data_IF_056212098643
#
_entry.id   IF_056212098643
#
_cell.length_a   1.000
_cell.length_b   1.000
_cell.length_c   1.000
_cell.angle_alpha   90.00
_cell.angle_beta   90.00
_cell.angle_gamma   90.00
#
_symmetry.space_group_name_H-M   'P 1'
#
loop_
_entity.id
_entity.type
_entity.pdbx_description
1 polymer ?
#
# COMPACT_ATOMS: atom_id res chain seq x y z
N UNK A 1 -8.72 45.01 -14.68
CA UNK A 1 -8.84 44.07 -14.04
C UNK A 1 -8.96 42.69 -14.50
N UNK A 2 -9.49 42.53 -15.56
CA UNK A 2 -9.79 41.78 -16.10
C UNK A 2 -9.28 40.73 -16.99
N UNK A 3 -7.96 41.02 -17.17
CA UNK A 3 -7.15 40.42 -18.64
C UNK A 3 -5.83 39.75 -17.48
N UNK A 4 -5.44 39.76 -15.99
CA UNK A 4 -4.61 39.08 -15.19
C UNK A 4 -5.40 37.84 -15.15
N UNK A 5 -6.85 37.03 -15.11
CA UNK A 5 -7.21 36.22 -14.89
C UNK A 5 -6.80 34.94 -15.57
N UNK A 6 -6.93 35.24 -17.27
CA UNK A 6 -6.52 34.33 -18.21
C UNK A 6 -5.11 33.84 -18.32
N UNK A 7 -4.30 34.96 -17.95
CA UNK A 7 -2.58 34.82 -17.76
C UNK A 7 -2.10 33.71 -16.39
N UNK A 8 -2.84 33.81 -15.70
CA UNK A 8 -2.36 33.18 -14.33
C UNK A 8 -2.99 31.48 -14.46
N UNK A 9 -4.34 31.47 -15.66
CA UNK A 9 -4.95 29.80 -16.05
C UNK A 9 -4.10 29.44 -16.83
N UNK A 10 -2.88 29.89 -17.92
CA UNK A 10 -1.91 29.75 -19.07
C UNK A 10 -0.70 29.25 -18.21
N UNK A 11 -0.24 29.59 -16.96
CA UNK A 11 0.98 28.94 -16.40
C UNK A 11 0.52 27.67 -15.53
N UNK A 12 -0.58 27.15 -15.14
CA UNK A 12 -0.61 26.05 -14.68
C UNK A 12 -1.09 24.79 -15.02
N UNK A 13 0.22 24.82 -16.70
CA UNK A 13 -0.24 23.79 -17.57
C UNK A 13 1.09 23.35 -17.60
N UNK A 14 1.91 23.59 -17.01
CA UNK A 14 3.56 22.66 -16.61
C UNK A 14 3.90 21.63 -16.08
N UNK A 15 3.22 21.05 -15.63
CA UNK A 15 3.67 19.97 -14.87
C UNK A 15 4.01 18.78 -15.74
N UNK A 16 4.71 18.82 -16.39
CA UNK A 16 5.51 17.62 -17.14
C UNK A 16 6.23 16.82 -15.77
N UNK A 17 5.42 15.97 -15.54
CA UNK A 17 6.18 14.42 -15.12
C UNK A 17 7.05 14.36 -16.29
N UNK A 18 8.50 14.15 -16.14
CA UNK A 18 9.59 13.26 -16.78
C UNK A 18 9.63 12.11 -16.24
N UNK A 19 9.13 11.28 -16.68
CA UNK A 19 9.24 9.77 -16.56
C UNK A 19 9.58 9.19 -17.34
N UNK A 20 10.44 9.09 -18.16
CA UNK A 20 11.00 8.34 -18.92
C UNK A 20 10.48 7.17 -19.20
N UNK A 21 9.80 6.28 -20.19
CA UNK A 21 9.27 5.22 -20.61
C UNK A 21 10.57 4.23 -20.21
N UNK A 22 10.36 3.70 -19.53
CA UNK A 22 10.65 2.20 -19.17
C UNK A 22 10.89 1.11 -20.07
N UNK A 23 12.09 0.80 -21.10
CA UNK A 23 11.66 0.23 -21.62
C UNK A 23 12.00 -1.35 -22.02
N UNK A 24 10.76 -2.32 -22.00
CA UNK A 24 10.69 -3.59 -21.75
C UNK A 24 10.83 -4.46 -23.01
N UNK A 25 11.69 -5.71 -22.71
CA UNK A 25 11.87 -6.52 -24.14
C UNK A 25 10.78 -7.14 -23.88
N UNK A 26 10.00 -7.22 -23.42
CA UNK A 26 8.50 -8.22 -23.25
C UNK A 26 7.13 -7.67 -22.36
N UNK A 27 6.31 -7.63 -23.33
CA UNK A 27 5.09 -6.92 -22.66
C UNK A 27 4.35 -7.44 -21.34
N UNK A 28 5.05 -8.82 -20.90
CA UNK A 28 4.54 -9.59 -19.88
C UNK A 28 5.45 -8.80 -18.71
N UNK A 29 6.72 -8.15 -19.06
CA UNK A 29 7.67 -7.80 -17.89
C UNK A 29 7.04 -6.63 -17.82
N UNK A 30 6.61 -5.90 -18.24
CA UNK A 30 6.04 -4.61 -17.93
C UNK A 30 4.72 -4.54 -17.45
N UNK A 31 3.96 -5.37 -17.41
CA UNK A 31 2.14 -5.74 -17.05
C UNK A 31 3.39 -5.92 -15.57
N UNK A 32 4.07 -6.67 -15.72
CA UNK A 32 4.70 -7.72 -13.98
C UNK A 32 5.37 -6.08 -13.21
N UNK A 33 6.09 -5.30 -13.84
CA UNK A 33 6.57 -4.04 -13.26
C UNK A 33 5.56 -2.94 -13.11
N UNK A 34 4.62 -2.62 -13.83
CA UNK A 34 3.67 -1.60 -12.79
C UNK A 34 2.81 -2.38 -12.33
N UNK A 35 2.24 -3.57 -12.22
CA UNK A 35 1.25 -4.28 -11.38
C UNK A 35 2.31 -4.34 -9.83
N UNK A 36 3.78 -4.53 -9.71
CA UNK A 36 4.38 -4.62 -8.96
C UNK A 36 4.41 -2.68 -8.15
N UNK A 37 4.99 -2.15 -9.07
CA UNK A 37 4.72 -0.36 -8.35
C UNK A 37 3.74 0.22 -8.05
N UNK A 38 2.40 -0.60 -8.57
CA UNK A 38 1.12 -0.16 -7.31
C UNK A 38 0.49 -0.72 -6.12
N UNK A 39 1.42 -2.13 -5.73
CA UNK A 39 1.75 -2.92 -4.93
C UNK A 39 2.37 -2.33 -3.80
N UNK A 40 3.54 -1.69 -3.78
CA UNK A 40 4.26 -1.24 -3.36
C UNK A 40 4.26 0.44 -3.04
N UNK A 41 4.19 0.49 -1.84
CA UNK A 41 4.46 1.81 -0.88
C UNK A 41 5.57 2.80 -1.05
N UNK A 42 5.57 3.92 -0.96
CA UNK A 42 6.95 4.76 -0.71
C UNK A 42 6.78 4.85 0.66
N UNK A 43 7.52 4.94 0.99
CA UNK A 43 8.04 4.79 2.35
C UNK A 43 7.91 6.61 3.00
N UNK A 44 8.17 6.71 2.20
CA UNK A 44 8.61 8.99 2.41
C UNK A 44 7.72 9.72 1.94
N UNK A 45 6.69 8.74 1.32
CA UNK A 45 5.78 9.64 -0.02
C UNK A 45 4.39 9.71 0.97
N UNK A 46 3.92 10.01 2.18
CA UNK A 46 2.95 10.16 2.65
C UNK A 46 1.79 8.72 2.04
N UNK A 47 2.18 7.73 2.52
CA UNK A 47 1.23 6.41 1.52
C UNK A 47 1.05 6.36 -0.16
N UNK A 48 1.57 7.10 -0.86
CA UNK A 48 1.37 6.95 -2.38
C UNK A 48 2.18 6.10 -2.90
N UNK A 49 1.86 5.46 -3.73
CA UNK A 49 2.30 4.21 -4.46
C UNK A 49 3.45 4.94 -5.26
N UNK A 50 4.24 3.57 -5.47
CA UNK A 50 5.50 3.53 -5.87
C UNK A 50 5.61 4.24 -7.29
N UNK A 51 4.54 3.93 -7.99
CA UNK A 51 3.89 4.52 -9.23
C UNK A 51 3.77 5.62 -9.35
N UNK A 52 2.70 6.55 -8.21
CA UNK A 52 2.63 7.93 -8.79
C UNK A 52 3.61 8.72 -7.88
N UNK A 53 4.82 8.37 -7.21
CA UNK A 53 5.53 8.80 -6.61
C UNK A 53 6.86 9.65 -7.32
N UNK A 54 7.45 10.76 -6.98
CA UNK A 54 8.28 11.41 -7.88
C UNK A 54 9.75 11.28 -6.47
N UNK A 55 9.62 10.97 -5.71
CA UNK A 55 10.57 11.02 -4.40
C UNK A 55 12.00 10.23 -4.91
N UNK A 56 13.04 10.69 -4.97
CA UNK A 56 14.00 10.11 -5.31
C UNK A 56 14.59 8.62 -4.58
N UNK A 57 13.98 8.57 -3.66
CA UNK A 57 14.04 6.89 -2.94
C UNK A 57 13.23 6.17 -3.76
N UNK A 58 11.78 6.73 -4.40
CA UNK A 58 10.90 6.04 -5.11
C UNK A 58 11.36 5.45 -6.42
N UNK A 59 12.41 6.54 -6.59
CA UNK A 59 13.19 6.38 -8.00
C UNK A 59 14.06 5.44 -7.90
N UNK A 60 14.84 5.16 -6.65
CA UNK A 60 15.58 3.96 -6.26
C UNK A 60 14.97 2.83 -6.62
N UNK A 61 13.90 2.39 -5.78
CA UNK A 61 12.85 1.56 -6.05
C UNK A 61 12.77 0.92 -6.80
N UNK A 62 12.17 1.99 -8.04
CA UNK A 62 11.76 1.78 -9.16
C UNK A 62 13.31 1.09 -9.96
N UNK A 63 14.34 1.32 -9.72
CA UNK A 63 15.46 1.08 -10.62
C UNK A 63 15.48 -0.50 -9.63
N UNK A 64 15.31 -0.96 -8.70
CA UNK A 64 15.76 -2.43 -8.24
C UNK A 64 14.64 -2.78 -8.72
N UNK A 65 13.81 -2.74 -8.89
CA UNK A 65 12.60 -3.26 -9.26
C UNK A 65 12.38 -3.70 -10.54
N UNK A 66 12.68 -2.74 -11.61
CA UNK A 66 13.35 -3.10 -12.97
C UNK A 66 14.17 -3.98 -13.15
N UNK A 67 15.35 -3.99 -12.72
CA UNK A 67 16.42 -5.10 -12.66
C UNK A 67 16.31 -6.47 -11.95
N UNK A 68 15.38 -6.56 -10.93
CA UNK A 68 14.88 -7.60 -10.41
C UNK A 68 13.56 -8.69 -11.96
N UNK A 69 12.96 -7.69 -12.11
CA UNK A 69 11.80 -8.33 -13.38
C UNK A 69 12.87 -8.64 -14.82
N UNK A 70 13.61 -7.66 -14.85
CA UNK A 70 14.59 -8.34 -16.22
C UNK A 70 15.64 -9.54 -15.97
N UNK A 71 15.68 -9.68 -14.56
CA UNK A 71 16.32 -10.80 -14.10
C UNK A 71 15.13 -11.96 -14.06
N UNK A 72 14.01 -11.69 -13.84
CA UNK A 72 13.15 -12.84 -14.49
C UNK A 72 12.74 -13.87 -12.73
N UNK A 73 12.57 -12.96 -11.99
CA UNK A 73 12.59 -13.58 -10.40
C UNK A 73 11.22 -12.96 -10.87
N UNK A 74 10.10 -14.00 -9.40
CA UNK A 74 8.93 -13.95 -9.26
C UNK A 74 8.44 -13.10 -8.66
N UNK A 75 7.18 -12.35 -8.95
CA UNK A 75 6.95 -11.37 -7.94
C UNK A 75 6.76 -11.40 -6.68
N UNK A 76 6.37 -12.91 -6.24
CA UNK A 76 6.81 -13.19 -4.26
C UNK A 76 8.24 -12.89 -4.04
N UNK A 77 9.25 -13.07 -5.15
CA UNK A 77 10.61 -13.25 -4.44
C UNK A 77 10.97 -11.61 -4.72
N UNK A 78 10.43 -10.73 -5.34
CA UNK A 78 10.87 -9.36 -5.52
C UNK A 78 10.05 -8.77 -3.63
N UNK A 79 8.67 -9.30 -3.74
CA UNK A 79 8.27 -8.72 -2.75
C UNK A 79 8.99 -8.76 -1.10
N UNK A 80 9.00 -10.44 -1.07
CA UNK A 80 9.96 -11.12 -0.13
C UNK A 80 10.68 -9.97 0.15
N UNK A 81 12.10 -9.95 -0.77
CA UNK A 81 13.14 -9.07 -0.92
C UNK A 81 12.76 -7.74 0.15
N UNK A 82 11.87 -6.99 -0.89
CA UNK A 82 11.61 -5.63 -0.39
C UNK A 82 10.92 -5.87 0.88
N UNK A 83 10.30 -6.46 1.46
CA UNK A 83 9.72 -6.55 2.74
C UNK A 83 11.19 -7.00 3.87
N UNK A 84 11.94 -8.00 2.92
CA UNK A 84 13.92 -8.05 4.12
C UNK A 84 14.23 -6.69 4.49
N UNK A 85 13.89 -6.35 3.39
CA UNK A 85 15.11 -4.50 3.33
C UNK A 85 14.29 -3.48 3.96
N UNK A 86 12.80 -3.36 3.76
CA UNK A 86 12.27 -2.20 4.06
C UNK A 86 11.03 -2.19 4.89
N UNK A 87 11.37 -3.89 5.38
CA UNK A 87 9.79 -3.81 6.41
C UNK A 87 8.36 -4.19 5.98
N UNK A 88 7.55 -4.55 6.60
CA UNK A 88 5.63 -4.96 6.19
C UNK A 88 5.49 -3.89 5.44
N UNK A 89 5.32 -2.56 5.74
CA UNK A 89 5.09 -1.37 5.25
C UNK A 89 5.26 -0.63 4.00
N UNK A 90 6.13 -1.70 3.66
CA UNK A 90 6.18 -1.26 1.87
C UNK A 90 5.11 -2.13 0.97
N UNK A 91 4.24 -2.54 1.88
CA UNK A 91 3.42 -3.51 1.21
C UNK A 91 2.29 -2.57 1.23
N UNK A 92 1.25 -2.46 -0.13
CA UNK A 92 -0.15 -1.87 0.31
C UNK A 92 -1.07 -2.58 0.80
N UNK A 93 -0.93 -4.09 0.79
CA UNK A 93 -1.92 -5.23 1.43
C UNK A 93 -0.61 -6.17 2.39
N UNK A 94 -0.59 -5.50 3.46
CA UNK A 94 0.33 -6.40 4.81
C UNK A 94 -0.70 -7.90 5.16
N UNK A 95 0.35 -8.83 4.92
CA UNK A 95 0.40 -10.37 4.72
C UNK A 95 -0.65 -10.24 6.04
N UNK A 96 -1.11 -11.06 6.22
CA UNK A 96 -1.93 -11.84 7.56
C UNK A 96 -1.04 -12.32 8.16
N UNK A 97 -0.05 -12.07 9.16
CA UNK A 97 1.03 -12.71 9.61
C UNK A 97 0.42 -13.34 10.67
N UNK A 98 1.17 -14.30 11.59
CA UNK A 98 0.46 -14.91 13.04
C UNK A 98 -0.12 -14.10 13.78
N UNK A 99 1.34 -12.88 14.02
CA UNK A 99 1.15 -11.59 14.90
C UNK A 99 -0.16 -10.91 14.80
N UNK A 100 -0.70 -10.55 13.65
CA UNK A 100 -1.70 -9.87 13.36
C UNK A 100 -3.11 -10.62 13.52
N UNK A 101 -3.39 -11.88 13.62
CA UNK A 101 -4.26 -12.49 13.72
C UNK A 101 -5.00 -12.23 14.99
N UNK A 102 -4.16 -11.86 16.42
CA UNK A 102 -5.45 -11.70 17.43
C UNK A 102 -5.41 -9.72 17.17
N UNK A 103 -5.14 -9.60 16.41
CA UNK A 103 -5.98 -7.97 16.08
C UNK A 103 -7.09 -7.83 15.23
N UNK A 104 -7.18 -9.16 14.49
CA UNK A 104 -8.16 -9.17 13.64
C UNK A 104 -9.37 -9.92 14.24
N UNK A 105 -8.87 -10.54 15.20
CA UNK A 105 -10.10 -11.39 16.13
C UNK A 105 -10.25 -11.04 17.34
N UNK A 106 -9.41 -9.82 17.47
CA UNK A 106 -9.71 -9.57 19.38
C UNK A 106 -10.73 -9.32 19.32
N UNK A 107 -11.28 -8.36 18.59
CA UNK A 107 -12.41 -7.60 18.78
C UNK A 107 -13.90 -8.67 18.70
N UNK A 108 -13.88 -9.23 18.01
CA UNK A 108 -14.83 -10.32 17.73
C UNK A 108 -15.03 -10.91 19.51
N UNK A 109 -14.09 -11.75 19.93
CA UNK A 109 -14.13 -12.44 21.06
C UNK A 109 -14.31 -11.31 22.22
N UNK A 110 -14.14 -10.15 22.71
CA UNK A 110 -14.13 -9.69 23.45
C UNK A 110 -15.69 -9.34 23.21
N UNK A 111 -16.24 -8.64 22.49
CA UNK A 111 -18.07 -8.87 21.88
C UNK A 111 -19.16 -9.92 22.52
N UNK A 112 -18.13 -11.52 21.71
CA UNK A 112 -18.73 -12.18 22.46
C UNK A 112 -18.68 -12.47 24.16
N UNK A 113 -17.52 -12.42 24.74
CA UNK A 113 -17.28 -12.30 25.97
C UNK A 113 -18.76 -11.46 26.79
N UNK A 114 -18.38 -10.03 26.09
CA UNK A 114 -19.16 -9.10 27.16
C UNK A 114 -20.59 -9.50 26.89
N UNK A 115 -21.31 -9.75 25.65
CA UNK A 115 -22.28 -10.34 24.98
C UNK A 115 -23.08 -11.36 26.35
N UNK A 116 -22.20 -12.30 26.85
CA UNK A 116 -22.24 -14.00 27.29
C UNK A 116 -22.39 -13.16 28.73
N UNK A 117 -21.58 -11.87 29.25
CA UNK A 117 -21.63 -11.82 30.71
C UNK A 117 -22.67 -10.98 30.86
N UNK A 118 -23.20 -9.95 29.70
CA UNK A 118 -24.93 -9.91 29.51
C UNK A 118 -25.75 -10.32 29.83
N UNK A 119 -26.18 -11.53 29.38
CA UNK A 119 -27.01 -12.57 29.27
C UNK A 119 -26.78 -13.27 31.01
N UNK A 120 -25.97 -13.34 31.18
CA UNK A 120 -25.94 -14.25 32.29
C UNK A 120 -26.08 -12.90 33.82
N UNK A 121 -26.15 -11.68 33.40
CA UNK A 121 -26.39 -10.89 34.66
C UNK A 121 -27.67 -10.66 34.39
N UNK A 122 -28.50 -10.53 33.38
CA UNK A 122 -30.16 -10.58 32.93
C UNK A 122 -30.86 -11.90 33.70
N UNK A 123 -30.15 -12.94 33.21
CA UNK A 123 -30.88 -13.62 33.55
C UNK A 123 -30.75 -14.30 35.15
N UNK A 124 -29.90 -13.93 36.10
CA UNK A 124 -29.50 -13.65 37.44
C UNK A 124 -30.74 -12.46 38.28
N UNK A 125 -31.01 -11.40 37.32
CA UNK A 125 -31.80 -10.37 37.63
C UNK A 125 -32.94 -10.94 37.74
N UNK A 126 -33.76 -11.38 36.59
CA UNK A 126 -34.87 -12.51 36.06
C UNK A 126 -35.41 -13.16 37.59
N UNK A 127 -34.29 -13.80 37.54
CA UNK A 127 -34.52 -15.14 38.70
C UNK A 127 -34.88 -14.77 40.43
N UNK A 128 -34.18 -13.48 40.27
CA UNK A 128 -34.26 -13.24 41.80
C UNK A 128 -35.62 -12.43 42.00
N UNK A 129 -36.51 -12.10 41.15
CA UNK A 129 -38.08 -11.83 41.37
C UNK A 129 -39.38 -13.20 41.29
#
# INVERSE_FOLDING_TARGET
MSILIPILFFYAQNCFTNDEPVKFKNILQEEQYYNLLEEVRCLVCQNQSLADSNAPLAQDLRNEIYEMVNSKKNNNEILDFLVKRYGDFVLYRPPLKKNTWLLWFGPFLILIIAISIGIIVIKKQIGDK
#
